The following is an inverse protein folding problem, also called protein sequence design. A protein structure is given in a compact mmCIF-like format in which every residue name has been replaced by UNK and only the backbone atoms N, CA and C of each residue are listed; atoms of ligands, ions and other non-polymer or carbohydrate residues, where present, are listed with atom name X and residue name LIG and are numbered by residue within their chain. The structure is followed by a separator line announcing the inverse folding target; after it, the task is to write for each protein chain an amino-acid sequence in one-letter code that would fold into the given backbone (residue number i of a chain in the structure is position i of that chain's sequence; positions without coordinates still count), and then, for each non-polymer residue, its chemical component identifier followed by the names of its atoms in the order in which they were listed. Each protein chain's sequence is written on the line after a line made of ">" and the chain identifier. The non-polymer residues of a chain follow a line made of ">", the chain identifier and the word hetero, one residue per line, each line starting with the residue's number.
data_IF_439913642062
#
_entry.id   IF_439913642062
#
_cell.length_a   1.000
_cell.length_b   1.000
_cell.length_c   1.000
_cell.angle_alpha   90.00
_cell.angle_beta   90.00
_cell.angle_gamma   90.00
#
_symmetry.space_group_name_H-M   'P 1'
#
loop_
_entity.id
_entity.type
_entity.pdbx_description
1 polymer ?
#
# COMPACT_ATOMS: atom_id res chain seq x y z
N UNK A 1 19.26 16.12 20.07
CA UNK A 1 18.80 16.91 19.13
C UNK A 1 19.03 15.79 17.85
N UNK A 2 17.89 14.99 17.45
CA UNK A 2 17.95 13.47 17.05
C UNK A 2 16.17 13.53 15.88
N UNK A 3 15.62 14.60 15.64
CA UNK A 3 14.92 15.04 15.00
C UNK A 3 14.56 15.59 13.68
N UNK A 4 15.67 15.57 12.92
CA UNK A 4 15.43 15.77 11.42
C UNK A 4 16.18 14.91 10.57
N UNK A 5 15.88 13.53 10.79
CA UNK A 5 16.63 12.30 9.42
C UNK A 5 15.10 12.09 9.10
N UNK A 6 14.06 11.74 9.52
CA UNK A 6 12.85 11.21 8.93
C UNK A 6 12.10 11.93 8.12
N UNK A 7 12.34 13.35 7.36
CA UNK A 7 11.82 13.94 6.13
C UNK A 7 12.39 13.77 5.19
N UNK A 8 13.80 13.07 5.25
CA UNK A 8 14.61 13.19 4.22
C UNK A 8 14.44 11.96 3.43
N UNK A 9 14.27 10.62 4.09
CA UNK A 9 13.49 9.91 3.90
C UNK A 9 12.27 9.87 2.94
N UNK A 10 11.30 10.68 3.73
CA UNK A 10 9.80 11.04 3.12
C UNK A 10 10.07 11.78 1.50
N UNK A 11 11.05 12.92 1.38
CA UNK A 11 11.66 13.51 0.30
C UNK A 11 12.23 12.41 -0.92
N UNK A 12 13.09 11.33 -0.26
CA UNK A 12 13.51 10.48 -1.13
C UNK A 12 12.81 9.65 -1.46
N UNK A 13 11.35 9.21 -0.50
CA UNK A 13 10.46 8.09 -1.29
C UNK A 13 9.60 9.42 -2.01
N UNK A 14 9.61 10.52 -2.41
CA UNK A 14 8.92 10.97 -3.12
C UNK A 14 9.26 11.34 -4.22
N UNK A 15 11.00 11.13 -4.27
CA UNK A 15 11.35 11.62 -5.71
C UNK A 15 12.03 10.61 -6.35
N UNK A 16 11.72 8.95 -5.81
CA UNK A 16 12.06 7.44 -6.05
C UNK A 16 11.66 7.91 -7.19
N UNK A 17 10.02 7.78 -7.94
CA UNK A 17 9.49 7.10 -8.82
C UNK A 17 10.45 7.97 -10.30
N UNK A 18 11.02 9.22 -10.25
CA UNK A 18 11.40 10.21 -11.07
C UNK A 18 13.07 9.16 -11.45
N UNK A 19 13.53 9.17 -10.52
CA UNK A 19 14.72 8.37 -10.71
C UNK A 19 14.75 6.85 -11.05
N UNK A 20 13.70 6.14 -10.72
CA UNK A 20 13.41 4.69 -11.29
C UNK A 20 13.05 5.14 -12.50
N UNK A 21 12.39 5.94 -13.22
CA UNK A 21 11.78 5.85 -14.45
C UNK A 21 13.04 6.22 -15.59
N UNK A 22 14.22 7.69 -14.94
CA UNK A 22 14.98 7.49 -15.40
C UNK A 22 16.56 6.64 -15.58
N UNK A 23 16.21 6.11 -15.06
CA UNK A 23 17.13 4.55 -15.15
C UNK A 23 17.14 3.82 -16.59
N UNK A 24 17.43 3.85 -17.35
CA UNK A 24 17.14 3.29 -19.07
C UNK A 24 17.35 1.90 -18.70
N UNK A 25 16.94 0.82 -18.10
CA UNK A 25 16.66 -0.02 -17.75
C UNK A 25 15.67 -1.00 -18.69
N UNK A 26 16.40 -1.56 -19.94
CA UNK A 26 15.86 -2.28 -20.91
C UNK A 26 15.15 -3.20 -20.23
N UNK A 27 14.20 -3.58 -19.75
CA UNK A 27 13.60 -5.05 -19.03
C UNK A 27 13.83 -5.75 -20.57
N UNK A 28 14.28 -6.93 -19.91
CA UNK A 28 14.41 -8.43 -21.01
C UNK A 28 12.93 -8.67 -20.94
N UNK A 29 12.13 -8.36 -21.61
CA UNK A 29 10.51 -8.76 -21.15
C UNK A 29 10.47 -10.39 -22.01
N UNK A 30 10.77 -11.46 -20.98
CA UNK A 30 10.49 -12.48 -21.40
C UNK A 30 8.76 -13.07 -21.96
N UNK A 31 8.72 -13.64 -23.02
CA UNK A 31 7.42 -14.23 -23.68
C UNK A 31 7.17 -14.68 -22.26
N UNK A 32 5.80 -14.34 -22.06
CA UNK A 32 4.37 -14.84 -21.42
C UNK A 32 3.82 -16.00 -21.57
N UNK A 33 4.18 -17.32 -21.85
CA UNK A 33 3.98 -18.19 -22.34
C UNK A 33 2.67 -18.80 -21.58
N UNK A 34 2.23 -18.17 -20.48
CA UNK A 34 1.40 -18.78 -19.42
C UNK A 34 0.72 -17.66 -18.91
N UNK A 35 -1.21 -17.94 -19.02
CA UNK A 35 -2.02 -17.35 -18.51
C UNK A 35 -1.61 -17.13 -17.28
N UNK A 36 -1.61 -15.66 -16.54
CA UNK A 36 -0.93 -15.66 -14.98
C UNK A 36 -2.52 -16.62 -14.56
N UNK A 37 -2.18 -17.52 -13.78
CA UNK A 37 -2.58 -18.33 -12.28
C UNK A 37 -3.25 -17.65 -11.44
N UNK A 38 -3.20 -15.75 -11.73
CA UNK A 38 -4.04 -15.10 -11.09
C UNK A 38 -5.49 -14.77 -11.46
N UNK A 39 -5.50 -15.27 -13.24
CA UNK A 39 -7.03 -15.93 -13.58
C UNK A 39 -7.65 -16.82 -13.15
N UNK A 40 -7.00 -17.93 -12.86
CA UNK A 40 -7.94 -18.86 -12.32
C UNK A 40 -8.10 -18.88 -10.90
N UNK A 41 -7.75 -18.12 -10.29
CA UNK A 41 -8.07 -18.08 -8.93
C UNK A 41 -8.65 -16.25 -8.09
N UNK A 42 -9.41 -16.12 -8.86
CA UNK A 42 -10.11 -14.64 -9.02
C UNK A 42 -11.65 -15.02 -7.76
N UNK A 43 -11.63 -16.00 -7.25
CA UNK A 43 -12.64 -16.41 -6.45
C UNK A 43 -11.70 -16.23 -5.10
N UNK A 44 -10.71 -16.48 -4.88
CA UNK A 44 -9.67 -16.13 -4.16
C UNK A 44 -9.11 -14.67 -3.97
N UNK A 45 -9.08 -14.13 -5.12
CA UNK A 45 -8.81 -12.38 -4.82
C UNK A 45 -9.95 -11.77 -4.66
N UNK A 46 -11.31 -12.30 -4.63
CA UNK A 46 -12.78 -11.53 -4.63
C UNK A 46 -12.98 -11.67 -3.32
N UNK A 47 -12.36 -12.89 -2.69
CA UNK A 47 -12.81 -13.46 -1.17
C UNK A 47 -12.17 -12.14 -0.41
N UNK A 48 -10.34 -12.50 -0.81
CA UNK A 48 -9.89 -11.35 0.34
C UNK A 48 -10.27 -10.11 -0.24
N UNK A 49 -10.63 -9.46 -1.10
CA UNK A 49 -10.71 -8.10 -1.19
C UNK A 49 -12.43 -8.53 -0.73
N UNK A 50 -13.37 -8.77 -0.81
CA UNK A 50 -14.24 -8.78 -0.12
C UNK A 50 -13.74 -8.40 1.39
N UNK A 51 -12.94 -9.63 2.00
CA UNK A 51 -12.75 -9.78 3.56
C UNK A 51 -12.05 -8.10 3.88
N UNK A 52 -11.04 -7.55 2.82
CA UNK A 52 -10.52 -6.39 3.26
C UNK A 52 -11.16 -4.88 3.47
N UNK A 53 -12.30 -5.02 2.48
CA UNK A 53 -13.49 -4.15 2.66
C UNK A 53 -14.05 -3.82 3.54
N UNK A 54 -14.95 -4.87 4.39
CA UNK A 54 -15.45 -5.57 5.56
C UNK A 54 -14.42 -5.57 6.60
N UNK A 55 -13.13 -6.10 6.90
CA UNK A 55 -12.51 -5.27 7.91
C UNK A 55 -11.85 -3.71 7.84
N UNK A 56 -11.80 -3.30 6.89
CA UNK A 56 -11.68 -1.86 6.57
C UNK A 56 -12.36 -0.90 7.13
N UNK A 57 -13.92 -1.38 7.18
CA UNK A 57 -15.49 -0.92 7.08
C UNK A 57 -15.23 -0.88 9.03
N UNK A 58 -15.02 -2.33 9.46
CA UNK A 58 -15.15 -2.42 10.89
C UNK A 58 -14.38 -1.43 11.63
N UNK A 59 -13.13 -1.86 11.15
CA UNK A 59 -12.02 -0.68 11.78
C UNK A 59 -12.19 0.79 11.77
N UNK A 60 -12.76 1.19 11.02
CA UNK A 60 -13.45 2.57 10.59
C UNK A 60 -14.18 3.02 10.95
N UNK A 61 -15.61 1.97 11.52
CA UNK A 61 -16.56 2.23 12.41
C UNK A 61 -16.26 1.79 14.02
N UNK A 62 -15.01 1.50 14.28
CA UNK A 62 -14.67 0.82 15.60
C UNK A 62 -14.37 2.49 15.97
N UNK A 63 -15.55 3.50 16.62
CA UNK A 63 -14.99 4.45 17.21
C UNK A 63 -14.84 4.22 18.74
N UNK A 64 -13.82 3.91 19.14
CA UNK A 64 -12.89 3.91 20.27
C UNK A 64 -13.05 5.04 20.63
N UNK A 65 -13.94 5.42 21.19
CA UNK A 65 -14.24 7.10 21.93
C UNK A 65 -12.94 6.93 22.76
N UNK A 66 -12.05 8.00 22.29
CA UNK A 66 -11.39 8.59 23.39
C UNK A 66 -12.15 9.06 23.71
N UNK A 67 -12.64 9.09 25.16
CA UNK A 67 -12.73 10.08 26.18
C UNK A 67 -11.94 10.35 26.21
N UNK A 68 -11.74 11.86 25.26
CA UNK A 68 -10.51 12.85 25.54
C UNK A 68 -11.54 13.37 26.82
N UNK A 69 -10.53 13.72 27.85
CA UNK A 69 -10.89 14.22 29.41
C UNK A 69 -11.34 15.86 28.59
N UNK A 70 -12.22 15.93 28.94
CA UNK A 70 -13.06 17.40 28.85
C UNK A 70 -12.99 17.99 29.89
N UNK A 71 -11.69 18.28 30.31
CA UNK A 71 -11.48 18.96 31.74
C UNK A 71 -12.18 19.88 31.96
N UNK A 72 -12.94 19.80 33.50
CA UNK A 72 -13.62 20.94 34.10
C UNK A 72 -13.09 22.16 34.47
#
# INVERSE_FOLDING_TARGET
>A
MKKFILPFAAVAMAATPVVATAADAQRSSQPVEESAELAGSSLIIAALAAAAVIAGIIVAADDDDDDFPVSA
#
